data_IF_605491612523
#
_entry.id   IF_605491612523
#
_cell.length_a   1.000
_cell.length_b   1.000
_cell.length_c   1.000
_cell.angle_alpha   90.00
_cell.angle_beta   90.00
_cell.angle_gamma   90.00
#
_symmetry.space_group_name_H-M   'P 1'
#
loop_
_entity.id
_entity.type
_entity.pdbx_description
1 polymer ?
#
# COMPACT_ATOMS: atom_id res chain seq x y z
N UNK A 1 -20.99 1.94 66.41
CA UNK A 1 -21.17 0.75 65.22
C UNK A 1 -21.40 1.13 63.92
N UNK A 2 -20.44 0.67 62.88
CA UNK A 2 -20.25 -0.09 61.95
C UNK A 2 -20.49 1.64 60.99
N UNK A 3 -18.77 1.46 60.44
CA UNK A 3 -18.33 2.82 59.39
C UNK A 3 -18.20 1.85 58.04
N UNK A 4 -19.52 1.44 57.49
CA UNK A 4 -19.45 0.64 56.03
C UNK A 4 -20.17 1.18 55.27
N UNK A 5 -19.75 2.29 54.25
CA UNK A 5 -19.80 3.05 53.21
C UNK A 5 -20.17 1.61 52.24
N UNK A 6 -21.78 2.36 51.47
CA UNK A 6 -22.37 1.52 51.28
C UNK A 6 -21.08 1.72 49.27
N UNK A 7 -20.69 0.56 49.01
CA UNK A 7 -20.31 0.31 47.39
C UNK A 7 -21.06 0.28 46.34
N UNK A 8 -21.32 1.43 46.42
CA UNK A 8 -22.09 1.31 45.01
C UNK A 8 -21.58 1.00 43.92
N UNK A 9 -21.13 0.45 43.23
CA UNK A 9 -20.22 0.25 42.00
C UNK A 9 -21.12 0.66 40.85
N UNK A 10 -20.56 1.87 40.34
CA UNK A 10 -21.34 2.07 39.10
C UNK A 10 -22.01 1.24 38.23
N UNK A 11 -23.35 1.05 37.66
CA UNK A 11 -22.85 0.21 36.85
C UNK A 11 -23.41 0.81 35.51
N UNK A 12 -22.17 0.62 35.03
CA UNK A 12 -21.94 0.82 34.14
C UNK A 12 -22.60 0.32 32.49
N UNK A 13 -23.48 1.15 32.03
CA UNK A 13 -24.20 0.63 30.62
C UNK A 13 -23.81 -0.35 30.23
N UNK A 14 -24.34 -1.47 29.69
CA UNK A 14 -23.58 -2.77 29.00
C UNK A 14 -23.11 -2.37 28.05
N UNK A 15 -22.22 -2.28 27.87
CA UNK A 15 -21.48 -2.09 26.44
C UNK A 15 -22.42 -3.10 25.33
N UNK A 16 -23.02 -1.96 24.17
CA UNK A 16 -23.65 -2.80 23.00
C UNK A 16 -22.40 -2.79 22.36
N UNK A 17 -21.95 -4.40 22.52
CA UNK A 17 -20.76 -5.25 21.20
C UNK A 17 -21.20 -4.65 20.43
N UNK A 18 -20.66 -3.76 19.65
CA UNK A 18 -20.97 -3.60 18.00
C UNK A 18 -20.69 -5.70 17.44
N UNK A 19 -21.99 -5.73 16.57
CA UNK A 19 -22.28 -6.85 16.25
C UNK A 19 -20.75 -7.26 14.84
N UNK A 20 -20.36 -8.08 15.71
CA UNK A 20 -19.22 -9.01 14.51
C UNK A 20 -19.54 -8.97 13.02
N UNK A 21 -20.35 -8.68 12.75
CA UNK A 21 -21.04 -8.81 11.94
C UNK A 21 -20.36 -7.51 10.58
N UNK A 22 -19.96 -6.58 11.65
CA UNK A 22 -19.90 -5.15 10.90
C UNK A 22 -18.56 -4.92 11.34
N UNK A 23 -17.34 -5.68 11.66
CA UNK A 23 -16.01 -5.91 11.80
C UNK A 23 -15.31 -6.44 10.36
N UNK A 24 -16.25 -7.44 9.28
CA UNK A 24 -15.58 -8.06 8.30
C UNK A 24 -16.06 -7.08 7.54
N UNK A 25 -16.89 -6.27 7.41
CA UNK A 25 -17.37 -4.95 5.91
C UNK A 25 -17.01 -3.48 6.58
N UNK A 26 -16.32 -3.15 7.83
CA UNK A 26 -15.99 -1.89 8.29
C UNK A 26 -14.45 -1.24 8.30
N UNK A 27 -13.35 -2.90 8.06
CA UNK A 27 -11.87 -2.69 7.69
C UNK A 27 -11.81 -1.77 6.93
N UNK A 28 -11.62 -0.42 6.51
CA UNK A 28 -11.20 0.57 5.57
C UNK A 28 -9.91 -0.37 4.48
N UNK A 29 -10.27 -0.12 3.00
CA UNK A 29 -8.52 -0.12 2.82
C UNK A 29 -7.14 0.46 3.13
N UNK A 30 -7.80 1.65 3.61
CA UNK A 30 -6.66 2.14 4.30
C UNK A 30 -6.03 1.30 5.81
N UNK A 31 -7.03 0.94 6.52
CA UNK A 31 -6.74 0.01 8.26
C UNK A 31 -6.23 -1.11 7.15
N UNK A 32 -6.78 -1.65 6.51
CA UNK A 32 -6.05 -3.16 6.26
C UNK A 32 -4.63 -2.67 5.25
N UNK A 33 -4.41 -1.75 5.28
CA UNK A 33 -2.83 -1.25 4.60
C UNK A 33 -2.88 -1.61 2.67
N UNK A 34 -3.78 -2.02 2.01
CA UNK A 34 -4.45 -2.28 0.85
C UNK A 34 -4.20 -0.70 0.30
N UNK A 35 -4.04 0.69 0.76
CA UNK A 35 -3.68 1.19 0.14
C UNK A 35 -2.47 1.98 -0.13
N UNK A 36 -1.62 1.57 -0.74
CA UNK A 36 -0.54 1.50 -1.67
C UNK A 36 0.08 3.07 -1.72
N UNK A 37 -0.87 3.47 -1.89
CA UNK A 37 -0.74 4.74 -3.22
C UNK A 37 -0.37 4.64 -4.80
N UNK A 38 0.11 5.60 -5.13
CA UNK A 38 0.65 5.28 -6.48
C UNK A 38 1.94 4.98 -6.52
N UNK A 39 2.30 3.90 -7.85
CA UNK A 39 3.86 3.26 -7.74
C UNK A 39 4.77 4.36 -8.00
N UNK A 40 6.17 4.59 -7.28
CA UNK A 40 6.90 5.37 -7.51
C UNK A 40 8.57 4.66 -7.88
N UNK A 41 9.26 4.89 -8.86
CA UNK A 41 10.38 4.22 -9.29
C UNK A 41 11.18 4.93 -9.17
N UNK A 42 12.72 4.49 -8.61
CA UNK A 42 13.72 5.59 -9.24
C UNK A 42 14.53 5.03 -10.33
N UNK A 43 14.47 5.76 -11.01
CA UNK A 43 15.46 5.80 -12.20
C UNK A 43 16.50 7.05 -12.35
N UNK A 44 17.55 6.38 -12.65
CA UNK A 44 18.95 7.53 -12.79
C UNK A 44 18.99 8.50 -11.39
N UNK A 45 18.48 8.44 -10.99
CA UNK A 45 18.32 9.14 -9.11
C UNK A 45 17.01 10.34 -9.69
N UNK A 46 16.42 10.05 -10.17
CA UNK A 46 15.28 10.74 -10.76
C UNK A 46 13.45 10.08 -9.54
N UNK A 47 13.11 10.14 -8.99
CA UNK A 47 11.69 9.97 -8.76
C UNK A 47 10.33 9.91 -9.62
N UNK A 48 9.71 8.68 -10.07
CA UNK A 48 9.05 8.61 -11.06
C UNK A 48 7.94 8.11 -10.75
N UNK A 49 6.35 9.17 -10.59
CA UNK A 49 5.33 8.35 -10.02
C UNK A 49 4.34 8.00 -11.22
N UNK A 50 3.75 7.38 -10.93
CA UNK A 50 2.71 6.32 -11.89
C UNK A 50 1.35 6.85 -12.07
N UNK A 51 1.43 8.18 -13.17
CA UNK A 51 0.08 8.36 -13.10
C UNK A 51 -0.82 8.57 -14.53
N UNK A 52 -2.03 8.67 -14.75
CA UNK A 52 -2.83 7.97 -15.67
C UNK A 52 -2.51 7.08 -16.63
N UNK A 53 -1.62 6.30 -16.27
CA UNK A 53 -0.75 4.81 -16.78
C UNK A 53 0.59 5.61 -17.59
N UNK A 54 1.23 6.63 -17.19
CA UNK A 54 2.51 6.78 -17.21
C UNK A 54 3.20 7.63 -16.43
N UNK A 55 4.82 7.32 -16.68
CA UNK A 55 5.62 7.23 -15.84
C UNK A 55 5.55 9.03 -15.51
N UNK A 56 5.28 9.69 -14.56
CA UNK A 56 5.84 11.23 -14.55
C UNK A 56 7.16 11.42 -13.74
N UNK A 57 8.00 11.91 -14.43
CA UNK A 57 9.35 12.86 -13.00
C UNK A 57 8.44 13.60 -11.92
N UNK A 58 8.70 13.52 -11.05
CA UNK A 58 8.75 14.30 -9.70
C UNK A 58 8.73 15.27 -9.73
N UNK A 59 10.51 15.49 -10.33
CA UNK A 59 11.14 16.50 -10.46
C UNK A 59 11.12 17.39 -11.65
N UNK A 60 10.47 18.36 -12.31
CA UNK A 60 10.63 18.64 -13.94
C UNK A 60 12.03 18.85 -14.23
N UNK A 61 13.00 18.13 -13.91
CA UNK A 61 14.21 18.33 -14.21
C UNK A 61 14.29 16.92 -15.61
N UNK A 62 14.93 17.81 -16.30
CA UNK A 62 14.28 16.61 -17.78
C UNK A 62 16.22 16.57 -17.80
N UNK A 63 17.09 16.16 -17.16
CA UNK A 63 18.39 16.43 -17.25
C UNK A 63 18.75 15.23 -17.53
N UNK A 64 19.00 14.65 -18.73
CA UNK A 64 20.18 13.74 -19.45
C UNK A 64 19.90 12.44 -19.06
N UNK A 65 18.94 11.68 -19.39
CA UNK A 65 18.83 10.32 -18.94
C UNK A 65 20.11 9.57 -19.58
N UNK A 66 20.69 8.89 -18.63
CA UNK A 66 21.81 8.09 -19.22
C UNK A 66 21.62 7.07 -20.04
N UNK A 67 21.63 6.96 -20.74
CA UNK A 67 21.64 6.06 -22.16
C UNK A 67 22.17 4.50 -21.60
N UNK A 68 23.44 4.05 -21.10
CA UNK A 68 23.73 3.10 -20.81
C UNK A 68 22.83 2.25 -19.90
N UNK A 69 21.94 3.27 -18.57
CA UNK A 69 20.83 2.72 -17.69
C UNK A 69 19.66 2.44 -18.60
N UNK A 70 19.37 3.36 -19.16
CA UNK A 70 18.10 3.06 -20.27
C UNK A 70 18.25 1.64 -20.93
N UNK A 71 19.37 1.11 -21.31
CA UNK A 71 20.20 -0.09 -22.60
C UNK A 71 20.16 -1.32 -21.39
N UNK A 72 20.46 -1.23 -20.34
CA UNK A 72 20.60 -2.21 -19.15
C UNK A 72 19.14 -2.73 -18.66
N UNK A 73 18.16 -1.65 -18.56
CA UNK A 73 16.82 -1.06 -17.99
C UNK A 73 15.79 -2.08 -19.09
N UNK A 74 15.99 -1.65 -20.90
CA UNK A 74 15.90 -2.41 -21.67
C UNK A 74 15.87 -3.91 -21.76
N UNK A 75 17.73 -4.56 -21.54
CA UNK A 75 17.85 -6.12 -21.38
C UNK A 75 17.11 -6.56 -20.05
N UNK A 76 16.78 -5.90 -19.04
CA UNK A 76 16.35 -6.76 -17.91
C UNK A 76 14.59 -6.79 -18.12
N UNK A 77 14.08 -5.50 -18.85
CA UNK A 77 12.46 -5.92 -19.06
C UNK A 77 12.47 -6.93 -20.14
N UNK A 78 13.44 -7.17 -21.44
CA UNK A 78 13.16 -8.10 -22.07
C UNK A 78 13.15 -9.19 -21.38
N UNK A 79 14.01 -10.14 -20.64
CA UNK A 79 14.20 -11.09 -19.79
C UNK A 79 13.31 -11.11 -18.73
N UNK A 80 12.77 -10.00 -18.66
CA UNK A 80 11.50 -10.50 -17.47
C UNK A 80 10.21 -10.61 -18.11
N UNK A 81 9.77 -10.34 -19.05
CA UNK A 81 9.04 -10.25 -19.86
C UNK A 81 8.92 -12.00 -20.75
N UNK A 82 10.36 -12.53 -21.14
CA UNK A 82 11.23 -13.69 -21.41
C UNK A 82 10.55 -15.11 -20.02
N UNK A 83 10.49 -14.37 -18.79
CA UNK A 83 10.39 -15.06 -17.68
C UNK A 83 8.52 -15.31 -17.29
N UNK A 84 8.10 -14.29 -17.95
CA UNK A 84 6.97 -13.99 -17.57
C UNK A 84 5.92 -14.95 -18.49
N UNK A 85 6.57 -15.08 -20.04
CA UNK A 85 5.86 -15.75 -21.19
C UNK A 85 6.30 -17.44 -20.85
N UNK A 86 7.70 -17.62 -20.32
CA UNK A 86 7.40 -19.22 -19.87
C UNK A 86 6.69 -19.40 -18.58
N UNK A 87 6.36 -18.82 -17.64
CA UNK A 87 5.31 -19.00 -16.70
C UNK A 87 4.40 -18.85 -17.00
N UNK A 88 3.56 -18.01 -18.09
CA UNK A 88 2.22 -18.23 -18.21
C UNK A 88 1.95 -19.49 -19.56
N UNK A 89 2.94 -20.12 -20.25
CA UNK A 89 2.98 -21.44 -21.14
C UNK A 89 3.01 -22.79 -20.10
N UNK A 90 3.41 -22.30 -18.79
CA UNK A 90 3.03 -23.49 -17.95
C UNK A 90 1.78 -23.51 -17.10
N UNK A 91 1.06 -22.49 -17.29
CA UNK A 91 -0.77 -22.77 -17.01
C UNK A 91 -1.61 -23.06 -18.00
#
# INVERSE_FOLDING_TARGET
MSLFGKTSTPKTPARKSAPLSNLHRQTSEVEMGLDYGSPIMNLTGESLKCGNGHWVAETGISGSVDHREIQHLRKRNNLLQADIDVLLDKF
#
